data_IF_826810648856
#
_entry.id   IF_826810648856
#
_cell.length_a   1.000
_cell.length_b   1.000
_cell.length_c   1.000
_cell.angle_alpha   90.00
_cell.angle_beta   90.00
_cell.angle_gamma   90.00
#
_symmetry.space_group_name_H-M   'P 1'
#
loop_
_entity.id
_entity.type
_entity.pdbx_description
1 polymer ?
#
# COMPACT_ATOMS: atom_id res chain seq x y z
N UNK A 1 -70.85 12.82 20.07
CA UNK A 1 -70.42 12.17 18.45
C UNK A 1 -69.98 13.21 18.00
N UNK A 2 -68.47 13.78 17.35
CA UNK A 2 -68.00 12.52 17.42
C UNK A 2 -66.32 13.28 17.95
N UNK A 3 -65.13 12.81 18.56
CA UNK A 3 -63.89 13.62 18.43
C UNK A 3 -63.18 12.87 17.10
N UNK A 4 -62.62 13.84 16.59
CA UNK A 4 -61.74 13.49 15.49
C UNK A 4 -60.07 13.74 15.37
N UNK A 5 -59.68 12.50 15.52
CA UNK A 5 -58.81 12.21 14.67
C UNK A 5 -57.21 13.05 14.94
N UNK A 6 -56.49 11.79 15.78
CA UNK A 6 -54.68 11.69 15.85
C UNK A 6 -54.04 12.94 14.76
N UNK A 7 -53.03 13.21 15.48
CA UNK A 7 -51.45 13.35 15.02
C UNK A 7 -50.48 13.32 15.31
N UNK A 8 -49.62 12.10 15.47
CA UNK A 8 -48.70 11.72 16.29
C UNK A 8 -47.59 11.71 15.10
N UNK A 9 -46.89 12.54 15.26
CA UNK A 9 -45.88 12.84 14.52
C UNK A 9 -44.45 12.14 15.24
N UNK A 10 -44.69 11.05 14.32
CA UNK A 10 -43.00 9.95 14.43
C UNK A 10 -42.04 11.11 13.98
N UNK A 11 -41.35 11.75 14.98
CA UNK A 11 -39.58 12.36 14.53
C UNK A 11 -38.74 11.06 14.11
N UNK A 12 -38.59 10.19 12.88
CA UNK A 12 -37.46 9.44 12.45
C UNK A 12 -36.25 10.32 12.83
N UNK A 13 -35.28 10.17 13.76
CA UNK A 13 -34.23 10.73 13.56
C UNK A 13 -33.22 9.83 12.82
N UNK A 14 -33.01 10.71 11.27
CA UNK A 14 -32.15 10.12 10.43
C UNK A 14 -30.41 10.42 11.12
N UNK A 15 -29.99 9.12 11.75
CA UNK A 15 -28.62 9.44 12.19
C UNK A 15 -27.88 8.60 10.67
N UNK A 16 -27.61 10.01 10.13
CA UNK A 16 -26.59 10.16 9.28
C UNK A 16 -25.13 10.02 9.56
N UNK A 17 -24.56 9.03 9.79
CA UNK A 17 -23.16 8.15 10.09
C UNK A 17 -22.51 8.98 9.27
N UNK A 18 -21.85 9.73 9.35
CA UNK A 18 -20.63 10.49 8.86
C UNK A 18 -19.85 9.07 8.98
N UNK A 19 -19.88 8.57 7.58
CA UNK A 19 -18.64 7.08 7.47
C UNK A 19 -17.35 8.49 6.95
N UNK A 20 -16.55 8.64 8.18
CA UNK A 20 -15.33 9.28 7.90
C UNK A 20 -14.56 8.36 7.55
N UNK A 21 -13.76 8.72 6.65
CA UNK A 21 -12.85 7.88 5.71
C UNK A 21 -11.95 7.10 7.01
N UNK A 22 -11.93 5.94 7.11
CA UNK A 22 -11.04 5.59 8.51
C UNK A 22 -9.36 5.76 7.81
N UNK A 23 -8.30 6.07 8.54
CA UNK A 23 -7.04 5.75 8.16
C UNK A 23 -7.12 4.41 7.70
N UNK A 24 -6.29 4.35 6.69
CA UNK A 24 -5.76 2.75 6.69
C UNK A 24 -4.89 1.70 7.79
N UNK A 25 -5.34 0.81 7.90
CA UNK A 25 -4.72 0.02 9.19
C UNK A 25 -3.24 0.06 9.15
N UNK A 26 -2.71 0.37 10.45
CA UNK A 26 -1.01 0.25 10.47
C UNK A 26 -0.39 -0.68 10.44
N UNK A 27 0.75 -1.04 10.42
CA UNK A 27 1.59 -2.24 10.89
C UNK A 27 2.06 -1.93 12.00
N UNK A 28 1.73 -3.34 13.37
CA UNK A 28 2.53 -3.33 14.56
C UNK A 28 3.87 -2.90 14.44
N UNK A 29 4.32 -1.77 15.41
CA UNK A 29 5.95 -1.94 15.48
C UNK A 29 6.61 -3.17 15.26
N UNK A 30 7.25 -3.49 14.59
CA UNK A 30 8.38 -4.33 15.06
C UNK A 30 8.82 -5.26 13.57
N UNK A 31 9.77 -6.61 13.76
CA UNK A 31 10.27 -7.02 12.53
C UNK A 31 9.64 -7.76 11.70
N UNK A 32 9.06 -7.39 10.07
CA UNK A 32 8.14 -7.94 9.55
C UNK A 32 9.07 -8.77 8.49
N UNK A 33 8.61 -9.94 8.03
CA UNK A 33 8.83 -10.85 7.17
C UNK A 33 7.91 -10.79 5.90
N UNK A 34 7.97 -10.50 4.19
CA UNK A 34 7.28 -10.05 3.45
C UNK A 34 7.72 -10.97 2.44
N UNK A 35 6.34 -12.02 1.94
CA UNK A 35 7.56 -12.81 0.98
C UNK A 35 6.17 -12.14 -0.30
N UNK A 36 6.69 -12.32 -1.54
CA UNK A 36 6.47 -11.63 -2.48
C UNK A 36 6.50 -12.46 -4.14
N UNK A 37 5.41 -13.18 -4.24
CA UNK A 37 5.06 -13.97 -5.69
C UNK A 37 4.53 -13.27 -6.57
N UNK A 38 5.32 -13.08 -7.99
CA UNK A 38 5.09 -12.78 -9.23
C UNK A 38 4.68 -13.41 -10.28
N UNK A 39 3.61 -13.58 -11.04
CA UNK A 39 3.38 -14.73 -11.98
C UNK A 39 3.94 -14.88 -13.27
N UNK A 40 4.87 -15.82 -13.38
CA UNK A 40 5.82 -15.75 -14.59
C UNK A 40 7.14 -15.19 -13.95
N UNK A 41 7.79 -14.87 -12.73
CA UNK A 41 8.91 -14.67 -11.90
C UNK A 41 9.09 -15.53 -10.66
N UNK A 42 10.27 -16.07 -10.74
CA UNK A 42 10.83 -16.57 -9.21
C UNK A 42 10.24 -15.85 -8.37
N UNK A 43 10.34 -16.79 -6.85
CA UNK A 43 10.16 -16.08 -5.72
C UNK A 43 11.76 -15.10 -5.42
N UNK A 44 11.61 -14.38 -4.90
CA UNK A 44 12.95 -13.69 -4.25
C UNK A 44 13.32 -14.08 -2.80
N UNK A 45 12.93 -14.89 -2.67
CA UNK A 45 12.63 -15.31 -1.35
C UNK A 45 11.97 -14.10 -0.46
N UNK A 46 12.30 -14.16 1.32
CA UNK A 46 11.30 -14.06 2.15
C UNK A 46 12.58 -12.22 2.13
N UNK A 47 11.71 -11.29 2.17
CA UNK A 47 12.16 -10.25 2.68
C UNK A 47 12.38 -9.90 4.17
N UNK A 48 12.64 -8.96 4.76
CA UNK A 48 12.83 -8.41 6.51
C UNK A 48 12.53 -7.09 6.15
N UNK A 49 11.89 -6.85 7.43
CA UNK A 49 11.96 -4.62 7.23
C UNK A 49 11.45 -4.61 8.73
N UNK A 50 12.13 -3.77 9.31
CA UNK A 50 11.87 -3.28 10.53
C UNK A 50 10.85 -2.25 10.82
N UNK A 51 9.78 -2.19 11.26
CA UNK A 51 8.43 -1.51 10.98
C UNK A 51 8.31 -0.88 11.80
N UNK A 52 8.06 0.67 11.76
CA UNK A 52 7.68 1.74 13.35
C UNK A 52 5.95 2.21 13.02
N UNK A 53 4.99 1.52 13.95
CA UNK A 53 3.58 1.94 13.41
C UNK A 53 3.90 3.58 13.18
N UNK A 54 4.31 4.39 14.06
CA UNK A 54 4.11 5.99 14.17
C UNK A 54 4.41 6.50 12.71
N UNK A 55 5.47 5.69 11.81
CA UNK A 55 6.21 6.14 10.72
C UNK A 55 5.48 5.36 9.55
N UNK A 56 5.16 3.86 9.98
CA UNK A 56 4.10 3.32 9.05
C UNK A 56 3.01 3.92 8.40
N UNK A 57 3.67 4.20 6.84
CA UNK A 57 2.43 4.35 5.53
C UNK A 57 2.98 3.23 4.67
N UNK A 58 1.85 2.02 4.87
CA UNK A 58 1.27 0.79 4.11
C UNK A 58 1.08 1.32 2.96
N UNK A 59 1.07 2.40 2.60
CA UNK A 59 0.84 3.40 1.10
C UNK A 59 1.90 3.98 0.53
N UNK A 60 3.27 4.30 1.38
CA UNK A 60 4.77 5.17 1.50
C UNK A 60 5.12 4.81 -0.11
N UNK A 61 5.21 3.40 -0.46
CA UNK A 61 5.29 2.84 -1.38
C UNK A 61 4.47 3.25 -2.61
N UNK A 62 3.43 4.14 -2.74
CA UNK A 62 2.26 4.11 -3.58
C UNK A 62 1.92 5.99 -3.67
N UNK A 63 2.16 6.20 -2.44
CA UNK A 63 1.97 7.77 -2.02
C UNK A 63 3.55 8.75 -2.77
N UNK A 64 4.56 7.95 -2.24
CA UNK A 64 5.82 8.64 -2.77
C UNK A 64 6.42 7.41 -2.97
N UNK A 65 6.02 6.41 -3.81
CA UNK A 65 6.62 5.88 -4.86
C UNK A 65 6.40 6.69 -5.92
N UNK A 66 7.61 7.49 -5.92
CA UNK A 66 8.56 7.66 -7.09
C UNK A 66 8.11 9.52 -7.10
N UNK A 67 8.38 10.39 -7.31
CA UNK A 67 8.31 11.55 -8.33
C UNK A 67 8.57 11.09 -9.62
N UNK A 68 8.79 9.12 -10.21
CA UNK A 68 8.73 8.79 -11.03
C UNK A 68 7.50 8.21 -11.67
N UNK A 69 6.43 8.45 -11.27
CA UNK A 69 5.19 7.73 -11.38
C UNK A 69 3.91 8.40 -11.24
N UNK A 70 3.24 9.63 -12.72
CA UNK A 70 2.21 10.42 -11.96
C UNK A 70 0.66 9.37 -11.74
N UNK A 71 0.42 9.74 -10.24
CA UNK A 71 -0.87 8.42 -10.04
C UNK A 71 -1.76 9.44 -9.78
N UNK A 72 -2.36 9.94 -10.94
CA UNK A 72 -3.71 10.70 -11.16
C UNK A 72 -4.71 10.45 -10.09
N UNK A 73 -5.08 9.17 -10.41
CA UNK A 73 -5.71 8.19 -9.18
C UNK A 73 -5.16 7.15 -8.42
N UNK A 74 -5.70 7.55 -7.39
CA UNK A 74 -5.18 6.77 -6.05
C UNK A 74 -6.24 6.81 -5.00
N UNK A 75 -7.00 5.53 -4.97
CA UNK A 75 -8.52 5.61 -3.74
C UNK A 75 -8.31 4.22 -2.95
N UNK A 76 -8.06 4.61 -1.82
CA UNK A 76 -8.10 3.90 -0.85
C UNK A 76 -9.45 3.52 -0.08
N UNK A 77 -9.65 2.42 -0.05
CA UNK A 77 -11.00 2.17 1.03
C UNK A 77 -11.05 1.45 2.32
N UNK A 78 -10.25 1.64 3.09
CA UNK A 78 -10.53 1.09 4.47
C UNK A 78 -11.87 0.74 4.90
N UNK A 79 -11.88 -1.04 4.98
CA UNK A 79 -13.29 -1.44 5.80
C UNK A 79 -12.46 -2.58 6.22
N UNK A 80 -13.56 -3.57 7.46
CA UNK A 80 -13.37 -4.13 8.77
C UNK A 80 -12.20 -5.17 8.27
N UNK A 81 -10.95 -5.27 8.59
CA UNK A 81 -10.01 -6.74 7.97
C UNK A 81 -9.86 -6.60 6.67
N UNK A 82 -10.04 -5.37 5.85
CA UNK A 82 -9.89 -5.72 4.02
C UNK A 82 -9.60 -4.06 4.54
N UNK A 83 -8.41 -3.97 3.09
CA UNK A 83 -8.41 -2.23 2.58
C UNK A 83 -8.48 -2.71 0.80
N UNK A 84 -9.15 -2.04 0.07
CA UNK A 84 -9.01 -1.98 -1.15
C UNK A 84 -8.52 -0.96 -1.95
N UNK A 85 -7.43 -0.99 -2.73
CA UNK A 85 -6.85 -0.04 -3.62
C UNK A 85 -6.83 -0.23 -4.86
N UNK A 86 -7.50 1.03 -5.22
CA UNK A 86 -7.66 1.02 -7.07
C UNK A 86 -6.67 2.30 -7.23
N UNK A 87 -5.40 2.29 -8.17
CA UNK A 87 -4.67 3.30 -8.84
C UNK A 87 -4.69 3.17 -10.22
N UNK A 88 -4.01 4.32 -11.02
CA UNK A 88 -4.06 4.39 -12.44
C UNK A 88 -2.84 5.57 -12.17
N UNK A 89 -1.45 5.06 -12.28
CA UNK A 89 -0.26 5.38 -12.38
C UNK A 89 0.44 5.61 -14.02
N UNK A 90 1.30 6.55 -14.49
CA UNK A 90 1.62 6.23 -15.63
C UNK A 90 3.17 6.73 -15.45
N UNK A 91 4.06 5.66 -16.09
CA UNK A 91 5.24 5.22 -16.02
C UNK A 91 5.74 4.66 -17.03
N UNK A 92 7.21 5.28 -17.44
CA UNK A 92 7.69 4.71 -18.87
C UNK A 92 7.32 4.70 -19.96
N UNK A 93 5.69 5.63 -20.11
CA UNK A 93 5.17 5.13 -21.65
C UNK A 93 4.09 4.58 -21.54
N UNK A 94 3.49 3.80 -20.05
CA UNK A 94 2.69 2.84 -19.75
C UNK A 94 1.66 3.78 -18.95
N UNK A 95 0.57 3.23 -18.73
CA UNK A 95 -0.60 3.27 -17.69
C UNK A 95 -0.20 2.04 -17.27
N UNK A 96 -0.04 2.30 -15.49
CA UNK A 96 -0.43 0.98 -15.00
C UNK A 96 -1.85 1.46 -14.10
N UNK A 97 -2.54 0.92 -14.22
CA UNK A 97 -3.99 0.32 -13.44
C UNK A 97 -3.43 -0.98 -12.45
N UNK A 98 -4.07 -0.63 -11.31
CA UNK A 98 -3.73 -1.74 -10.43
C UNK A 98 -4.77 -1.56 -9.34
N UNK A 99 -5.70 -3.22 -9.58
CA UNK A 99 -6.70 -3.18 -8.15
C UNK A 99 -5.58 -4.24 -7.17
N UNK A 100 -5.81 -3.78 -6.01
CA UNK A 100 -5.01 -4.47 -4.97
C UNK A 100 -6.35 -4.81 -3.71
N UNK A 101 -6.15 -5.90 -3.32
CA UNK A 101 -7.01 -5.88 -1.82
C UNK A 101 -6.15 -6.55 -1.24
N UNK A 102 -6.25 -6.02 0.74
CA UNK A 102 -4.87 -6.27 1.41
C UNK A 102 -6.31 -6.82 2.38
N UNK A 103 -6.07 -8.03 3.21
CA UNK A 103 -6.74 -8.49 3.92
C UNK A 103 -5.89 -9.52 4.91
N UNK A 104 -6.53 -9.08 6.69
CA UNK A 104 -5.65 -9.49 7.64
C UNK A 104 -6.09 -8.76 8.71
N UNK A 105 -4.70 -9.28 9.79
CA UNK A 105 -4.61 -8.67 11.10
C UNK A 105 -3.28 -7.86 11.29
N UNK A 106 -3.14 -6.27 11.40
CA UNK A 106 -1.98 -5.88 10.89
C UNK A 106 -1.37 -6.07 12.05
N UNK A 107 -1.65 -6.23 13.19
CA UNK A 107 -0.77 -6.72 14.19
C UNK A 107 0.27 -7.91 14.46
N UNK A 108 -0.51 -8.96 13.22
CA UNK A 108 0.03 -10.65 12.77
C UNK A 108 0.68 -10.76 11.88
N UNK A 109 -0.29 -10.92 10.87
CA UNK A 109 -0.04 -11.46 9.41
C UNK A 109 -1.65 -10.49 8.56
N UNK A 110 -0.68 -10.41 6.97
CA UNK A 110 -1.72 -9.80 6.16
C UNK A 110 -1.54 -10.23 4.73
N UNK A 111 -2.43 -10.67 3.79
CA UNK A 111 -2.19 -10.55 2.67
C UNK A 111 -2.44 -9.27 1.56
N UNK A 112 -1.79 -9.42 0.80
CA UNK A 112 -1.98 -8.17 -0.37
C UNK A 112 -1.84 -9.29 -1.89
N UNK A 113 -3.54 -9.18 -2.21
CA UNK A 113 -3.37 -9.68 -3.98
C UNK A 113 -3.64 -8.62 -4.80
N UNK A 114 -2.69 -8.59 -5.59
CA UNK A 114 -2.42 -7.45 -6.66
C UNK A 114 -2.89 -7.69 -8.32
N UNK A 115 -3.79 -6.94 -8.92
CA UNK A 115 -3.59 -7.25 -10.41
C UNK A 115 -2.96 -5.70 -10.96
N UNK A 116 -2.16 -5.87 -11.71
CA UNK A 116 -1.97 -4.79 -12.17
C UNK A 116 -2.20 -4.79 -13.84
N UNK A 117 -2.80 -3.90 -14.70
CA UNK A 117 -2.77 -4.03 -16.23
C UNK A 117 -1.98 -3.21 -16.96
N UNK A 118 -1.22 -2.90 -18.19
CA UNK A 118 -0.38 -2.13 -18.65
C UNK A 118 -1.30 -1.64 -19.73
N UNK A 119 -1.23 -0.40 -20.27
CA UNK A 119 -1.48 0.09 -21.82
C UNK A 119 -0.07 1.55 -21.83
N UNK A 120 -0.23 1.72 -23.33
CA UNK A 120 1.01 0.18 -23.80
C UNK A 120 1.07 -1.09 -22.90
N UNK A 121 1.55 -2.34 -23.49
CA UNK A 121 1.84 -3.47 -23.00
C UNK A 121 3.59 -2.85 -22.37
N UNK A 122 3.76 -3.01 -21.14
CA UNK A 122 5.10 -3.12 -20.54
C UNK A 122 6.07 -4.41 -20.87
N UNK A 123 7.16 -4.38 -21.42
CA UNK A 123 7.78 -5.24 -21.84
C UNK A 123 6.80 -6.97 -22.41
N UNK A 124 5.66 -6.42 -23.59
CA UNK A 124 5.17 -7.76 -24.31
C UNK A 124 4.03 -8.12 -22.60
N UNK A 125 3.97 -7.27 -21.66
CA UNK A 125 3.12 -8.22 -20.79
C UNK A 125 1.87 -7.08 -20.66
N UNK A 126 0.82 -7.14 -20.72
CA UNK A 126 -0.32 -6.86 -20.95
C UNK A 126 -0.98 -6.27 -19.08
N UNK A 127 -1.13 -7.46 -18.58
CA UNK A 127 -0.94 -7.96 -17.21
C UNK A 127 -0.36 -9.00 -16.35
N UNK A 128 -0.44 -7.99 -14.55
CA UNK A 128 0.89 -8.75 -14.11
C UNK A 128 0.09 -9.10 -12.68
N UNK A 129 0.05 -10.47 -12.14
CA UNK A 129 -0.23 -10.41 -10.74
C UNK A 129 0.53 -10.92 -9.91
N UNK A 130 0.37 -10.36 -9.29
CA UNK A 130 1.53 -10.35 -7.44
C UNK A 130 0.76 -10.28 -6.14
N UNK A 131 1.32 -11.41 -5.69
CA UNK A 131 0.65 -11.57 -3.98
C UNK A 131 2.17 -11.50 -3.35
N UNK A 132 1.46 -10.90 -1.94
CA UNK A 132 2.14 -10.43 -1.02
C UNK A 132 1.52 -10.60 0.06
N UNK A 133 2.75 -11.61 1.17
CA UNK A 133 2.35 -12.27 2.87
C UNK A 133 3.06 -11.55 3.54
N UNK A 134 2.71 -10.76 4.43
CA UNK A 134 3.47 -10.44 4.94
C UNK A 134 3.07 -10.74 6.67
N UNK A 135 4.40 -11.39 7.88
CA UNK A 135 3.92 -11.50 8.78
C UNK A 135 5.22 -11.04 9.93
N UNK A 136 4.51 -10.29 11.28
CA UNK A 136 5.18 -10.09 12.20
C UNK A 136 6.20 -11.22 12.88
N UNK A 137 7.18 -10.72 13.21
CA UNK A 137 8.49 -11.93 13.77
C UNK A 137 8.30 -11.46 15.18
N UNK A 138 8.70 -10.28 15.44
CA UNK A 138 9.30 -9.59 16.77
C UNK A 138 9.85 -8.22 17.15
N UNK A 139 9.91 -7.96 17.66
CA UNK A 139 10.65 -6.34 17.71
C UNK A 139 11.89 -6.60 16.77
N UNK A 140 12.38 -5.54 16.49
CA UNK A 140 12.90 -5.15 15.66
C UNK A 140 14.65 -5.49 16.61
N UNK A 141 15.28 -5.74 15.60
CA UNK A 141 16.75 -6.78 16.14
C UNK A 141 17.34 -5.28 16.45
N UNK A 142 18.28 -5.08 17.50
CA UNK A 142 19.33 -4.61 17.64
C UNK A 142 20.12 -4.09 16.20
N UNK A 143 20.16 -2.67 16.41
CA UNK A 143 20.77 -2.28 15.53
C UNK A 143 20.26 -1.94 14.09
N UNK A 144 19.07 -2.79 14.18
CA UNK A 144 18.13 -2.01 13.38
C UNK A 144 17.30 -0.75 13.38
N UNK A 145 17.07 -0.10 12.26
CA UNK A 145 15.91 1.30 12.64
C UNK A 145 14.64 1.04 11.61
N UNK A 146 13.90 1.73 11.91
CA UNK A 146 12.64 1.75 11.20
C UNK A 146 13.19 2.21 9.37
N UNK A 147 12.18 1.41 9.09
CA UNK A 147 13.33 1.45 7.07
C UNK A 147 13.94 0.81 6.94
N UNK A 148 14.69 0.06 7.89
CA UNK A 148 15.67 -0.92 7.40
C UNK A 148 14.95 -2.37 6.65
N UNK A 149 15.49 -2.65 5.49
CA UNK A 149 15.24 -3.74 4.98
C UNK A 149 16.50 -4.77 4.60
N UNK A 150 16.37 -5.71 5.20
CA UNK A 150 16.97 -6.86 4.90
C UNK A 150 16.47 -7.93 3.47
N UNK A 151 17.55 -7.91 2.18
CA UNK A 151 16.81 -8.74 1.23
C UNK A 151 18.03 -9.59 1.45
N UNK A 152 17.57 -10.93 1.18
CA UNK A 152 18.23 -12.15 0.84
C UNK A 152 19.68 -11.40 -0.06
N UNK A 153 20.68 -12.29 -0.01
CA UNK A 153 22.24 -12.38 -0.96
C UNK A 153 22.41 -10.51 -0.92
N UNK A 154 22.08 -9.34 -0.85
CA UNK A 154 22.09 -7.91 -0.67
C UNK A 154 22.77 -7.28 0.80
N UNK A 155 21.92 -7.87 1.74
CA UNK A 155 22.18 -7.37 2.81
C UNK A 155 21.43 -6.46 3.28
N UNK A 156 21.75 -5.76 4.27
CA UNK A 156 20.64 -4.18 4.71
C UNK A 156 21.16 -3.33 4.04
N UNK A 157 20.05 -2.28 4.04
CA UNK A 157 19.71 -1.15 3.20
C UNK A 157 18.43 -0.67 3.86
N UNK A 158 18.31 1.19 4.27
CA UNK A 158 17.47 1.45 4.92
C UNK A 158 17.06 2.47 3.68
N UNK A 159 15.54 2.34 3.92
CA UNK A 159 14.65 2.82 2.61
C UNK A 159 14.90 4.52 2.58
N UNK A 160 14.92 5.40 3.99
CA UNK A 160 15.54 6.65 4.25
C UNK A 160 16.48 7.11 3.97
N UNK A 161 18.08 6.81 3.93
CA UNK A 161 19.28 7.01 3.81
C UNK A 161 19.27 6.73 2.23
N UNK A 162 18.77 5.60 1.47
CA UNK A 162 18.45 5.66 -0.13
C UNK A 162 17.58 6.56 -0.83
N UNK A 163 17.14 7.43 -0.32
CA UNK A 163 15.85 8.67 -0.98
C UNK A 163 17.20 9.95 -0.33
N UNK A 164 17.51 10.12 0.04
CA UNK A 164 18.08 10.95 0.70
C UNK A 164 19.72 10.91 0.18
N UNK A 165 20.24 9.69 -0.14
CA UNK A 165 21.60 9.63 -0.78
C UNK A 165 21.25 10.90 -2.27
N UNK A 166 22.53 11.55 -2.32
CA UNK A 166 22.98 12.53 -3.26
C UNK A 166 22.97 11.71 -4.68
N UNK A 167 23.41 10.79 -4.77
CA UNK A 167 24.01 10.30 -6.32
C UNK A 167 22.39 9.80 -6.62
N UNK A 168 22.05 9.02 -5.75
CA UNK A 168 20.53 8.20 -6.31
C UNK A 168 19.49 9.74 -6.26
N UNK A 169 19.02 10.34 -5.64
CA UNK A 169 18.66 11.72 -5.80
C UNK A 169 18.78 12.41 -7.64
N UNK A 170 20.17 11.86 -8.13
CA UNK A 170 20.68 13.09 -9.32
C UNK A 170 20.83 11.92 -10.66
N UNK A 171 20.77 10.74 -10.06
CA UNK A 171 20.42 9.26 -10.83
C UNK A 171 18.57 9.78 -11.21
N UNK A 172 17.72 10.25 -10.38
CA UNK A 172 16.25 9.96 -10.29
C UNK A 172 16.10 11.72 -11.22
N UNK A 173 16.64 12.44 -10.82
CA UNK A 173 16.63 13.56 -11.07
C UNK A 173 16.51 13.87 -13.09
N UNK A 174 17.94 13.13 -13.62
CA UNK A 174 18.16 12.72 -14.64
C UNK A 174 17.38 12.17 -15.44
N UNK A 175 16.58 11.10 -15.33
CA UNK A 175 15.57 9.73 -15.49
C UNK A 175 14.28 10.84 -15.58
N UNK A 176 14.16 11.76 -14.59
CA UNK A 176 12.81 12.82 -15.11
C UNK A 176 13.18 13.46 -16.13
N UNK A 177 14.40 14.40 -16.49
CA UNK A 177 14.52 15.24 -17.55
C UNK A 177 14.98 14.87 -18.88
N UNK A 178 15.06 13.31 -18.94
CA UNK A 178 15.38 12.76 -20.40
C UNK A 178 14.09 12.25 -20.67
N UNK A 179 13.05 12.80 -20.57
CA UNK A 179 11.73 12.74 -21.31
C UNK A 179 10.95 14.15 -21.85
#
# INVERSE_FOLDING_TARGET
MHPSRLALCLLATLLAGTAGAADPPKRKSGLWEVRTQMSGMPSQGPMQMCIDQASDNLMHDRKDGSKLADCPVMQVQPGAGKVTVHSVCHHNGTTATTDAVITGDFDKSYRNDMLTRFSPPQNGMKEMKMVQEARWLSPCKEGQRPGDIILPGVGKMNMGDMMNDPQIREMMKRQQQGR
#
